data_IF_872582926167
#
_entry.id   IF_872582926167
#
_cell.length_a   1.000
_cell.length_b   1.000
_cell.length_c   1.000
_cell.angle_alpha   90.00
_cell.angle_beta   90.00
_cell.angle_gamma   90.00
#
_symmetry.space_group_name_H-M   'P 1'
#
loop_
_entity.id
_entity.type
_entity.pdbx_description
1 polymer ?
#
# COMPACT_ATOMS: atom_id res chain seq x y z
N UNK A 1 -8.81 10.37 -15.87
CA UNK A 1 -8.92 9.12 -16.69
C UNK A 1 -9.81 8.10 -15.40
N UNK A 2 -10.84 7.45 -15.94
CA UNK A 2 -11.53 6.81 -14.42
C UNK A 2 -11.35 5.09 -14.05
N UNK A 3 -11.12 4.71 -12.99
CA UNK A 3 -11.09 3.78 -12.30
C UNK A 3 -12.09 2.89 -11.62
N UNK A 4 -12.80 1.52 -12.49
CA UNK A 4 -13.83 1.18 -12.44
C UNK A 4 -13.20 0.32 -10.89
N UNK A 5 -14.78 -0.24 -10.22
CA UNK A 5 -14.70 -0.73 -8.90
C UNK A 5 -14.99 -2.13 -9.37
N UNK A 6 -15.47 -2.57 -10.19
CA UNK A 6 -15.32 -4.17 -10.84
C UNK A 6 -14.79 -3.93 -12.55
N UNK A 7 -14.32 -5.27 -12.34
CA UNK A 7 -13.94 -5.44 -14.39
C UNK A 7 -14.67 -5.67 -15.05
N UNK A 8 -15.62 -6.50 -14.62
CA UNK A 8 -16.86 -7.15 -15.29
C UNK A 8 -17.97 -5.84 -15.01
N UNK A 9 -18.75 -5.20 -15.90
CA UNK A 9 -19.84 -4.22 -16.30
C UNK A 9 -19.43 -3.14 -14.74
N UNK A 10 -18.86 -2.01 -15.12
CA UNK A 10 -18.68 -1.02 -14.17
C UNK A 10 -19.89 -0.18 -13.76
N UNK A 11 -19.97 0.11 -12.94
CA UNK A 11 -21.47 0.65 -12.66
C UNK A 11 -20.85 1.28 -11.87
N UNK A 12 -20.07 1.84 -11.06
CA UNK A 12 -19.16 2.27 -10.28
C UNK A 12 -17.66 2.93 -10.82
N UNK A 13 -17.53 4.02 -10.55
CA UNK A 13 -15.85 4.26 -11.29
C UNK A 13 -15.29 5.30 -10.28
N UNK A 14 -14.25 5.57 -10.10
CA UNK A 14 -13.56 6.73 -9.28
C UNK A 14 -12.54 7.24 -10.09
N UNK A 15 -12.73 8.30 -10.19
CA UNK A 15 -11.76 9.31 -11.09
C UNK A 15 -10.36 9.04 -10.69
N UNK A 16 -9.09 9.13 -11.54
CA UNK A 16 -7.61 8.94 -10.88
C UNK A 16 -7.07 10.52 -9.84
N UNK A 17 -8.26 11.56 -10.65
CA UNK A 17 -8.12 12.69 -9.60
C UNK A 17 -8.10 12.58 -8.18
N UNK A 18 -9.33 11.98 -7.72
CA UNK A 18 -10.02 11.76 -6.30
C UNK A 18 -9.28 11.02 -5.83
N UNK A 19 -8.64 9.38 -6.93
CA UNK A 19 -7.72 8.73 -5.95
C UNK A 19 -6.00 9.16 -5.79
N UNK A 20 -5.42 10.05 -6.43
CA UNK A 20 -4.74 10.85 -5.96
C UNK A 20 -4.98 12.12 -4.90
N UNK A 21 -5.85 12.41 -5.18
CA UNK A 21 -6.10 13.56 -3.31
C UNK A 21 -6.08 12.80 -2.26
N UNK A 22 -7.29 12.14 -2.66
CA UNK A 22 -7.28 10.77 -1.33
C UNK A 22 -5.87 10.21 -0.42
N UNK A 23 -4.59 9.65 -1.39
CA UNK A 23 -3.22 9.33 -1.09
C UNK A 23 -2.60 10.31 -0.33
N UNK A 24 -2.69 11.80 -1.14
CA UNK A 24 -2.14 13.11 -0.86
C UNK A 24 -2.63 13.08 0.91
N UNK A 25 -4.05 13.25 1.22
CA UNK A 25 -4.71 13.33 2.42
C UNK A 25 -4.46 12.12 3.39
N UNK A 26 -4.48 11.25 2.90
CA UNK A 26 -4.06 10.30 3.67
C UNK A 26 -2.69 10.20 4.69
N UNK A 27 -1.72 10.48 3.35
CA UNK A 27 -0.41 10.65 3.62
C UNK A 27 0.18 11.71 4.75
N UNK A 28 -0.37 13.07 4.27
CA UNK A 28 0.07 14.20 5.00
C UNK A 28 -1.05 14.79 6.42
N UNK A 29 -2.62 14.08 6.24
CA UNK A 29 -3.65 14.09 6.96
C UNK A 29 -4.03 13.09 7.98
N UNK A 30 -3.37 12.16 7.83
CA UNK A 30 -4.15 10.74 8.32
C UNK A 30 -5.57 10.73 7.99
N UNK A 31 -5.84 11.01 7.02
CA UNK A 31 -7.55 10.65 6.75
C UNK A 31 -7.96 9.73 5.92
N UNK A 32 -8.78 8.88 7.03
CA UNK A 32 -9.05 7.86 6.54
C UNK A 32 -10.30 7.55 5.38
N UNK A 33 -10.23 6.49 4.83
CA UNK A 33 -10.83 6.45 3.22
C UNK A 33 -12.10 6.41 4.14
N UNK A 34 -12.90 6.21 5.12
CA UNK A 34 -14.19 6.92 5.68
C UNK A 34 -14.74 8.47 5.46
N UNK A 35 -13.96 9.14 6.50
CA UNK A 35 -14.03 10.36 6.50
C UNK A 35 -13.88 10.77 5.01
N UNK A 36 -13.10 10.74 4.07
CA UNK A 36 -12.76 11.10 2.77
C UNK A 36 -13.82 10.85 2.03
N UNK A 37 -14.82 9.79 1.87
CA UNK A 37 -15.49 9.09 1.01
C UNK A 37 -17.29 9.54 1.46
N UNK A 38 -17.43 9.80 2.80
CA UNK A 38 -18.43 10.62 3.16
C UNK A 38 -18.33 12.14 3.04
N UNK A 39 -17.27 12.79 3.07
CA UNK A 39 -16.99 14.50 2.80
C UNK A 39 -17.53 14.73 1.52
N UNK A 40 -17.26 13.24 0.43
CA UNK A 40 -17.59 14.06 -1.40
C UNK A 40 -18.96 13.46 -1.39
N UNK A 41 -19.82 12.50 -0.02
CA UNK A 41 -21.25 12.85 -0.39
C UNK A 41 -21.82 13.86 0.18
N UNK A 42 -21.40 14.37 1.40
CA UNK A 42 -21.62 15.58 2.02
C UNK A 42 -22.08 17.09 0.96
N UNK A 43 -20.79 16.76 -0.12
CA UNK A 43 -20.51 17.64 -1.22
C UNK A 43 -21.23 17.87 -1.78
N UNK A 44 -21.78 16.27 -2.24
CA UNK A 44 -22.67 16.26 -2.89
C UNK A 44 -23.97 16.67 -2.67
N UNK A 45 -24.48 16.06 -1.32
CA UNK A 45 -25.75 16.64 -0.46
C UNK A 45 -25.40 16.66 0.81
N UNK A 46 -25.41 17.85 1.28
CA UNK A 46 -25.43 17.87 2.75
C UNK A 46 -26.57 18.35 3.35
N UNK A 47 -28.12 17.86 2.71
CA UNK A 47 -29.03 18.31 3.05
C UNK A 47 -29.87 16.94 3.88
N UNK A 48 -29.35 15.72 3.23
CA UNK A 48 -29.98 14.74 3.70
C UNK A 48 -31.16 14.01 2.95
N UNK A 49 -31.70 15.17 1.51
CA UNK A 49 -32.82 14.92 1.13
C UNK A 49 -32.05 13.81 -0.32
N UNK A 50 -31.39 14.06 -0.48
CA UNK A 50 -31.18 13.05 -1.91
C UNK A 50 -29.66 12.40 -1.71
N UNK A 51 -29.18 12.25 -0.74
CA UNK A 51 -28.43 11.61 -0.85
C UNK A 51 -27.85 10.36 -1.59
N UNK A 52 -26.75 10.23 -2.21
CA UNK A 52 -26.06 9.10 -3.08
C UNK A 52 -26.11 7.95 -2.43
N UNK A 53 -26.64 6.28 -3.17
CA UNK A 53 -26.41 5.43 -2.82
C UNK A 53 -24.72 5.10 -2.09
N UNK A 54 -24.96 4.51 -1.25
CA UNK A 54 -23.73 4.00 -0.64
C UNK A 54 -22.80 3.08 -1.06
N UNK A 55 -21.33 3.83 -1.50
CA UNK A 55 -20.79 2.89 -2.51
C UNK A 55 -19.40 2.86 -1.70
N UNK A 56 -19.15 2.91 -0.58
CA UNK A 56 -18.13 2.82 0.38
C UNK A 56 -17.16 1.65 0.19
N UNK A 57 -17.51 0.87 -0.20
CA UNK A 57 -16.94 -0.54 -0.18
C UNK A 57 -16.74 -0.67 -1.49
N UNK A 58 -17.26 -0.11 -2.73
CA UNK A 58 -16.51 0.17 -3.81
C UNK A 58 -15.48 1.04 -3.98
N UNK A 59 -15.50 2.17 -3.42
CA UNK A 59 -14.50 3.19 -3.24
C UNK A 59 -13.19 2.39 -2.38
N UNK A 60 -13.26 1.66 -1.54
CA UNK A 60 -12.50 0.44 -1.02
C UNK A 60 -11.49 -0.06 -2.11
N UNK A 61 -12.42 -1.19 -2.58
CA UNK A 61 -11.95 -1.75 -3.20
C UNK A 61 -11.10 -1.13 -4.17
N UNK A 62 -11.50 0.17 -4.82
CA UNK A 62 -11.22 1.00 -6.06
C UNK A 62 -9.82 1.20 -4.74
N UNK A 63 -9.30 1.69 -3.67
CA UNK A 63 -8.05 2.06 -2.98
C UNK A 63 -6.71 1.56 -3.21
N UNK A 64 -7.53 0.01 -2.68
CA UNK A 64 -6.88 -1.42 -2.76
C UNK A 64 -6.16 -1.83 -4.19
N UNK A 65 -7.10 -1.62 -5.16
CA UNK A 65 -6.49 -1.99 -6.07
C UNK A 65 -5.42 -0.59 -7.36
N UNK A 66 -5.95 0.26 -6.83
CA UNK A 66 -4.85 1.36 -7.07
C UNK A 66 -3.76 1.83 -5.84
N UNK A 67 -3.64 0.73 -5.27
CA UNK A 67 -2.72 0.90 -4.05
C UNK A 67 -1.70 -0.07 -4.49
N UNK A 68 -2.19 -1.28 -4.54
CA UNK A 68 -1.56 -2.47 -5.11
C UNK A 68 -0.63 -1.99 -6.60
N UNK A 69 -1.75 -1.67 -7.22
CA UNK A 69 -0.76 -1.57 -8.80
C UNK A 69 0.73 -0.15 -8.54
N UNK A 70 0.46 0.82 -7.80
CA UNK A 70 1.22 1.73 -7.25
C UNK A 70 2.68 1.07 -6.64
N UNK A 71 2.55 0.12 -5.94
CA UNK A 71 3.16 -0.77 -5.10
C UNK A 71 4.09 -1.36 -6.66
N UNK A 72 3.20 -2.58 -6.96
CA UNK A 72 3.80 -2.89 -8.37
C UNK A 72 4.80 -1.91 -9.45
N UNK A 73 4.08 -0.84 -9.91
CA UNK A 73 5.20 -0.07 -10.34
C UNK A 73 6.14 0.88 -9.55
N UNK A 74 5.97 0.78 -8.21
CA UNK A 74 7.43 1.16 -7.62
C UNK A 74 8.75 0.43 -7.22
N UNK A 75 7.99 -1.07 -7.54
CA UNK A 75 8.55 -2.11 -7.31
C UNK A 75 9.37 -2.67 -8.74
N UNK A 76 9.00 -2.21 -9.91
CA UNK A 76 9.38 -2.22 -10.97
C UNK A 76 9.02 -3.65 -11.45
N UNK A 77 8.17 -4.66 -10.79
CA UNK A 77 7.31 -5.38 -11.05
C UNK A 77 6.94 -5.94 -12.69
N UNK A 78 6.34 -5.06 -13.27
CA UNK A 78 5.72 -4.79 -14.81
C UNK A 78 6.55 -4.43 -15.56
N UNK A 79 8.34 -4.51 -15.32
CA UNK A 79 9.06 -4.80 -16.44
C UNK A 79 9.90 -6.07 -16.32
N UNK A 80 9.26 -6.83 -15.38
CA UNK A 80 9.51 -8.62 -15.48
C UNK A 80 8.79 -9.03 -17.02
N UNK A 81 9.17 -9.87 -17.65
CA UNK A 81 8.86 -10.72 -18.93
C UNK A 81 7.27 -11.13 -18.19
N UNK A 82 7.57 -12.21 -17.02
CA UNK A 82 6.39 -12.73 -16.61
C UNK A 82 5.41 -11.75 -16.12
N UNK A 83 5.55 -10.93 -15.49
CA UNK A 83 4.67 -9.50 -14.80
C UNK A 83 4.89 -10.12 -13.24
N UNK A 84 3.60 -9.81 -13.12
CA UNK A 84 2.84 -9.52 -11.51
C UNK A 84 2.82 -11.18 -11.26
N UNK A 85 2.21 -12.22 -12.31
CA UNK A 85 1.85 -13.31 -11.77
C UNK A 85 2.97 -14.20 -11.40
N UNK A 86 4.50 -14.21 -11.99
CA UNK A 86 5.48 -14.76 -11.07
C UNK A 86 6.38 -14.08 -10.16
N UNK A 87 6.09 -12.89 -10.03
CA UNK A 87 6.89 -12.13 -9.15
C UNK A 87 6.84 -12.79 -7.69
N UNK A 88 8.18 -13.39 -7.54
CA UNK A 88 7.94 -13.86 -6.19
C UNK A 88 8.22 -13.48 -4.98
N UNK A 89 7.28 -13.50 -3.51
CA UNK A 89 7.19 -13.08 -2.42
C UNK A 89 8.37 -12.39 -2.20
N UNK A 90 8.39 -11.18 -1.26
CA UNK A 90 9.28 -10.27 -1.29
C UNK A 90 9.13 -9.31 -2.60
N UNK A 91 9.19 -9.68 -4.08
CA UNK A 91 9.20 -8.72 -4.65
C UNK A 91 9.39 -7.47 -5.06
N UNK A 92 8.12 -6.91 -4.05
CA UNK A 92 7.94 -6.01 -3.82
C UNK A 92 8.43 -4.92 -2.22
N UNK A 93 9.13 -5.81 -1.82
CA UNK A 93 9.66 -5.58 -0.59
C UNK A 93 11.18 -4.19 -0.82
N UNK A 94 11.44 -3.35 -0.12
CA UNK A 94 12.54 -2.57 -0.51
C UNK A 94 13.41 -3.14 1.06
N UNK A 95 14.62 -3.79 0.45
CA UNK A 95 15.58 -3.77 1.28
C UNK A 95 16.30 -2.64 2.13
N UNK A 96 16.25 -3.16 3.65
CA UNK A 96 16.67 -1.97 4.12
C UNK A 96 18.33 -1.84 4.35
N UNK A 97 18.79 -0.80 3.72
CA UNK A 97 20.12 -0.48 4.17
C UNK A 97 21.21 -0.64 5.17
N UNK A 98 19.96 -0.45 6.13
CA UNK A 98 20.67 -0.65 7.94
C UNK A 98 20.87 -1.93 7.90
N UNK A 99 20.21 -3.25 7.29
CA UNK A 99 20.07 -4.51 7.93
C UNK A 99 21.55 -5.14 7.24
N UNK A 100 22.32 -6.13 7.95
CA UNK A 100 23.59 -6.77 7.47
C UNK A 100 23.22 -7.77 6.22
N UNK A 101 23.72 -7.04 5.39
CA UNK A 101 24.18 -8.03 3.51
C UNK A 101 24.93 -8.12 2.94
N UNK A 102 25.88 -9.62 3.28
CA UNK A 102 27.11 -9.54 3.35
C UNK A 102 27.39 -9.65 1.47
N UNK A 103 28.41 -9.01 1.71
CA UNK A 103 29.29 -8.61 0.39
C UNK A 103 29.10 -7.26 -0.17
N UNK A 104 27.52 -6.88 0.49
CA UNK A 104 27.05 -5.58 0.47
C UNK A 104 27.34 -4.38 0.93
N UNK A 105 27.01 -4.16 2.05
CA UNK A 105 27.35 -3.41 3.40
C UNK A 105 28.00 -3.79 4.36
N UNK A 106 28.56 -5.35 4.84
CA UNK A 106 29.14 -6.15 5.37
C UNK A 106 30.04 -6.94 4.85
N UNK A 107 31.12 -7.31 4.95
CA UNK A 107 32.44 -7.91 4.53
C UNK A 107 31.70 -10.23 4.16
N UNK A 108 31.13 -10.50 5.81
CA UNK A 108 30.72 -11.58 5.59
C UNK A 108 29.61 -12.06 6.42
N UNK A 109 28.97 -12.74 6.82
CA UNK A 109 28.26 -13.07 8.23
C UNK A 109 29.45 -13.68 9.09
N UNK A 110 29.00 -12.89 9.95
CA UNK A 110 29.98 -13.20 11.72
C UNK A 110 29.58 -14.35 12.24
N UNK A 111 30.80 -15.24 12.83
CA UNK A 111 30.33 -16.27 13.42
C UNK A 111 29.39 -16.19 14.67
N UNK A 112 28.18 -17.16 14.81
CA UNK A 112 27.47 -16.10 15.52
C UNK A 112 28.02 -16.59 17.10
N UNK A 113 28.91 -17.56 17.41
CA UNK A 113 29.66 -17.96 18.47
C UNK A 113 30.84 -16.51 18.92
N UNK A 114 31.00 -15.61 18.11
CA UNK A 114 31.93 -14.72 18.15
C UNK A 114 31.88 -13.89 19.08
N UNK A 115 32.58 -13.28 19.86
CA UNK A 115 32.47 -12.54 21.36
C UNK A 115 32.02 -10.82 20.58
N UNK A 116 31.93 -10.68 19.12
CA UNK A 116 31.49 -9.42 18.61
C UNK A 116 30.73 -9.59 17.49
N UNK A 117 29.76 -11.20 17.46
CA UNK A 117 28.95 -11.18 16.46
C UNK A 117 27.73 -10.45 16.92
N UNK A 118 27.37 -9.43 17.97
CA UNK A 118 26.70 -8.56 17.62
C UNK A 118 26.68 -7.00 16.64
N UNK A 119 27.88 -6.97 16.10
CA UNK A 119 28.37 -5.81 15.46
C UNK A 119 27.76 -6.31 13.59
N UNK A 120 27.27 -7.23 13.26
CA UNK A 120 26.70 -7.62 12.21
C UNK A 120 25.33 -8.64 12.41
N UNK A 121 24.77 -8.54 13.41
CA UNK A 121 23.80 -9.77 13.62
C UNK A 121 22.24 -8.61 13.26
N UNK A 122 21.57 -9.50 12.35
CA UNK A 122 20.35 -9.29 11.92
C UNK A 122 19.12 -9.15 13.11
N UNK A 123 19.12 -7.56 13.72
CA UNK A 123 17.93 -7.35 14.54
C UNK A 123 16.69 -8.01 13.71
N UNK A 124 15.72 -8.60 13.69
CA UNK A 124 14.46 -8.64 13.65
C UNK A 124 13.61 -8.00 14.52
N UNK A 125 12.89 -6.60 14.29
CA UNK A 125 12.30 -5.97 15.14
C UNK A 125 10.87 -6.43 14.30
N UNK A 126 10.22 -7.04 14.93
CA UNK A 126 8.51 -6.98 14.26
C UNK A 126 7.57 -6.23 15.20
N UNK A 127 6.71 -4.62 14.57
CA UNK A 127 6.48 -4.05 14.80
C UNK A 127 4.94 -5.09 15.95
N UNK A 128 4.96 -4.99 17.27
CA UNK A 128 3.92 -6.02 17.97
C UNK A 128 2.62 -4.83 17.46
N UNK A 129 2.25 -4.28 16.35
CA UNK A 129 0.86 -3.88 16.83
C UNK A 129 0.02 -4.72 16.28
N UNK A 130 -0.15 -6.12 17.07
CA UNK A 130 -1.22 -7.01 17.34
C UNK A 130 -2.28 -5.75 17.54
N UNK A 131 -3.32 -5.72 17.01
CA UNK A 131 -4.72 -5.41 17.88
C UNK A 131 -4.95 -6.74 18.52
N UNK A 132 -4.86 -6.70 19.93
CA UNK A 132 -5.49 -7.58 20.58
C UNK A 132 -6.98 -7.94 20.51
N UNK A 133 -7.56 -8.86 19.25
CA UNK A 133 -9.34 -8.90 19.51
C UNK A 133 -9.05 -10.19 20.28
#
# INVERSE_FOLDING_TARGET
MAFPATDTEPRTVVTTAALEQFQMLTFMGKISAYEYYHSLVCLTDNTGIKTPSDNFDAFIRVVCEWSFIHLLKRAGVGNEPSRWKDAKPGSCAVECLVCPHPGVNIPQWVDPDSPNAWENMLYIGMDANFCLE
#
